data_IF_066943702628
#
_entry.id   IF_066943702628
#
_cell.length_a   1.000
_cell.length_b   1.000
_cell.length_c   1.000
_cell.angle_alpha   90.00
_cell.angle_beta   90.00
_cell.angle_gamma   90.00
#
_symmetry.space_group_name_H-M   'P 1'
#
loop_
_entity.id
_entity.type
_entity.pdbx_description
1 polymer ?
#
# COMPACT_ATOMS: atom_id res chain seq x y z
N UNK A 1 6.59 -22.83 -0.60
CA UNK A 1 7.25 -21.40 -0.11
C UNK A 1 6.31 -20.78 0.17
N UNK A 2 6.08 -20.15 1.41
CA UNK A 2 5.02 -19.07 1.96
C UNK A 2 5.32 -17.75 1.34
N UNK A 3 4.65 -17.03 0.67
CA UNK A 3 5.14 -16.00 -0.13
C UNK A 3 4.60 -14.78 0.88
N UNK A 4 3.62 -15.24 2.30
CA UNK A 4 3.11 -14.48 2.72
C UNK A 4 3.91 -13.29 4.13
N UNK A 5 4.99 -13.73 4.53
CA UNK A 5 5.36 -13.70 5.43
C UNK A 5 7.13 -12.85 5.15
N UNK A 6 7.51 -11.98 5.37
CA UNK A 6 8.82 -11.32 5.11
C UNK A 6 9.19 -11.14 6.32
N UNK A 7 10.60 -11.05 6.74
CA UNK A 7 11.43 -11.18 7.72
C UNK A 7 11.63 -12.02 8.54
N UNK A 8 12.88 -11.99 9.19
CA UNK A 8 12.91 -13.08 10.27
C UNK A 8 13.19 -12.87 11.27
N UNK A 9 13.80 -12.11 11.69
CA UNK A 9 14.02 -10.81 13.68
C UNK A 9 12.56 -10.36 13.86
N UNK A 10 12.54 -9.19 13.09
CA UNK A 10 10.88 -8.87 12.88
C UNK A 10 10.51 -9.48 11.16
N UNK A 11 9.01 -10.07 11.98
CA UNK A 11 8.61 -10.38 10.62
C UNK A 11 7.05 -10.31 10.61
N UNK A 12 6.89 -10.42 9.41
CA UNK A 12 5.63 -9.76 9.27
C UNK A 12 4.30 -10.77 8.06
N UNK A 13 3.47 -11.53 8.90
CA UNK A 13 2.80 -12.17 8.23
C UNK A 13 1.29 -11.44 7.41
N UNK A 14 1.12 -11.23 6.22
CA UNK A 14 -0.05 -10.97 5.80
C UNK A 14 -1.09 -11.67 5.51
N UNK A 15 -2.39 -11.15 5.59
CA UNK A 15 -3.61 -12.15 4.95
C UNK A 15 -4.50 -11.44 4.68
N UNK A 16 -5.74 -11.76 3.66
CA UNK A 16 -7.06 -10.98 3.83
C UNK A 16 -7.00 -10.61 2.01
N UNK A 17 -7.84 -10.34 0.98
CA UNK A 17 -7.65 -9.61 0.17
C UNK A 17 -8.72 -8.98 -0.06
N UNK A 18 -8.01 -8.14 -1.51
CA UNK A 18 -8.85 -7.10 -2.26
C UNK A 18 -10.53 -6.66 -1.83
N UNK A 19 -11.06 -7.51 -2.30
CA UNK A 19 -12.08 -7.66 -2.12
C UNK A 19 -13.07 -8.38 -1.56
N UNK A 20 -11.99 -9.07 -0.32
CA UNK A 20 -12.42 -10.50 0.83
C UNK A 20 -12.81 -8.73 1.91
N UNK A 21 -13.57 -9.64 3.11
CA UNK A 21 -14.02 -8.52 4.46
C UNK A 21 -12.82 -7.65 4.96
N UNK A 22 -11.51 -7.86 5.11
CA UNK A 22 -11.00 -7.41 5.57
C UNK A 22 -9.40 -7.46 5.03
N UNK A 23 -8.26 -6.81 5.69
CA UNK A 23 -6.45 -7.27 5.08
C UNK A 23 -6.36 -7.05 6.53
N UNK A 24 -5.43 -7.86 6.88
CA UNK A 24 -4.76 -7.80 8.23
C UNK A 24 -3.28 -8.51 7.81
N UNK A 25 -2.37 -8.13 9.21
CA UNK A 25 -1.39 -8.59 9.18
C UNK A 25 -1.20 -8.85 10.87
N UNK A 26 -0.09 -9.67 11.02
CA UNK A 26 0.52 -10.32 12.54
C UNK A 26 2.31 -9.82 11.96
N UNK A 27 2.67 -9.15 13.09
CA UNK A 27 4.08 -8.76 13.59
C UNK A 27 4.96 -9.61 14.48
N UNK A 28 5.43 -10.24 14.43
CA UNK A 28 5.67 -10.48 15.59
C UNK A 28 7.48 -10.38 15.28
N UNK A 29 8.38 -10.30 16.44
CA UNK A 29 9.50 -10.14 16.75
C UNK A 29 9.46 -8.68 17.56
N UNK A 30 8.76 -7.66 17.18
CA UNK A 30 8.76 -6.46 18.29
C UNK A 30 9.32 -6.32 19.41
N UNK A 31 10.33 -5.68 19.75
CA UNK A 31 10.51 -5.71 20.84
C UNK A 31 9.43 -5.27 22.28
N UNK A 32 9.61 -5.20 23.29
CA UNK A 32 8.73 -4.62 24.32
C UNK A 32 9.00 -3.15 24.37
N UNK A 33 7.78 -2.59 24.76
CA UNK A 33 8.21 -1.06 25.54
C UNK A 33 8.79 -0.35 24.02
N UNK A 34 7.94 -0.27 23.11
CA UNK A 34 8.21 0.68 22.47
C UNK A 34 6.89 1.55 22.21
N UNK A 35 6.64 3.03 22.16
CA UNK A 35 5.60 3.25 22.41
C UNK A 35 5.01 3.69 21.11
N UNK A 36 3.68 3.56 20.57
CA UNK A 36 2.93 3.90 19.46
C UNK A 36 1.61 3.53 19.56
N UNK A 37 1.15 4.57 18.78
CA UNK A 37 -0.33 4.77 19.07
C UNK A 37 -1.29 4.48 17.69
N UNK A 38 -2.25 4.39 17.43
CA UNK A 38 -3.49 4.26 16.10
C UNK A 38 -3.35 5.13 15.31
N UNK A 39 -2.92 6.68 15.73
CA UNK A 39 -2.70 7.49 15.07
C UNK A 39 -1.45 7.67 14.68
N UNK A 40 -0.27 6.94 14.51
CA UNK A 40 0.62 7.17 14.71
C UNK A 40 0.90 6.19 13.14
N UNK A 41 0.23 5.18 13.39
CA UNK A 41 -0.08 3.78 12.09
C UNK A 41 -0.79 4.57 11.25
N UNK A 42 -2.20 4.95 11.08
CA UNK A 42 -2.75 5.39 10.40
C UNK A 42 -1.95 7.16 9.60
N UNK A 43 -1.84 8.14 10.14
CA UNK A 43 -1.19 8.91 9.66
C UNK A 43 0.19 8.58 8.38
N UNK A 44 0.90 7.57 8.58
CA UNK A 44 1.01 6.50 7.57
C UNK A 44 0.32 5.52 6.56
N UNK A 45 -0.82 5.41 6.73
CA UNK A 45 -1.60 4.85 6.03
C UNK A 45 -2.40 6.10 5.35
N UNK A 46 -2.53 6.86 5.75
CA UNK A 46 -3.03 8.26 4.84
C UNK A 46 -2.00 8.35 3.95
N UNK A 47 -0.94 8.56 4.41
CA UNK A 47 -0.12 8.72 2.46
C UNK A 47 -0.06 7.83 1.46
N UNK A 48 -0.53 6.64 2.18
CA UNK A 48 -0.53 5.58 0.83
C UNK A 48 -2.63 5.99 0.55
N UNK A 49 -3.47 6.02 1.34
CA UNK A 49 -4.75 5.91 1.10
C UNK A 49 -4.99 6.31 -0.59
N UNK A 50 -5.76 5.18 -1.21
CA UNK A 50 -6.43 5.44 -2.62
C UNK A 50 -7.36 7.14 -2.43
N UNK A 51 -7.16 7.49 -3.94
CA UNK A 51 -8.34 8.83 -3.73
C UNK A 51 -7.77 10.06 -3.02
N UNK A 52 -6.55 10.07 -2.58
CA UNK A 52 -6.02 11.05 -1.84
C UNK A 52 -6.25 12.28 -2.54
N UNK A 53 -5.70 12.22 -4.12
CA UNK A 53 -5.74 13.36 -5.03
C UNK A 53 -6.06 13.02 -6.45
N UNK A 54 -6.29 13.51 -7.23
CA UNK A 54 -7.29 13.60 -8.57
C UNK A 54 -6.18 12.67 -9.49
N UNK A 55 -4.70 12.07 -9.34
CA UNK A 55 -4.09 11.53 -10.34
C UNK A 55 -4.19 10.03 -9.53
N UNK A 56 -4.98 9.87 -8.28
CA UNK A 56 -4.88 8.02 -7.58
C UNK A 56 -6.27 8.02 -8.21
N UNK A 57 -6.27 6.44 -8.02
CA UNK A 57 -7.48 5.85 -8.40
C UNK A 57 -9.09 6.64 -7.83
N UNK A 58 -10.07 5.95 -8.44
CA UNK A 58 -11.29 7.15 -7.39
C UNK A 58 -12.53 6.11 -6.19
N UNK A 59 -11.64 5.21 -6.28
CA UNK A 59 -11.91 3.84 -4.89
C UNK A 59 -11.70 4.67 -3.48
N UNK A 60 -12.34 4.54 -2.43
CA UNK A 60 -12.39 5.52 -1.29
C UNK A 60 -12.58 4.49 -0.71
N UNK A 61 -11.35 4.19 0.31
CA UNK A 61 -11.36 3.65 1.46
C UNK A 61 -10.85 4.63 2.67
N UNK A 62 -11.14 4.30 3.92
CA UNK A 62 -10.75 5.54 5.06
C UNK A 62 -9.64 4.58 5.03
N UNK A 63 -8.99 3.60 4.98
CA UNK A 63 -8.24 2.62 5.69
C UNK A 63 -7.98 2.85 6.96
N UNK A 64 -8.98 2.57 8.16
CA UNK A 64 -9.30 2.47 9.25
C UNK A 64 -8.46 1.13 10.04
N UNK A 65 -6.86 2.01 11.03
CA UNK A 65 -6.61 0.98 11.82
C UNK A 65 -6.91 0.35 12.46
N UNK A 66 -7.42 -0.99 12.73
CA UNK A 66 -7.90 -1.60 13.84
C UNK A 66 -6.62 -2.17 14.33
N UNK A 67 -6.13 -2.28 16.49
CA UNK A 67 -5.06 -2.73 16.52
C UNK A 67 -5.59 -4.15 17.68
N UNK A 68 -5.53 -5.21 17.55
CA UNK A 68 -5.99 -6.31 17.63
C UNK A 68 -5.87 -6.87 19.42
N UNK A 69 -4.30 -6.89 19.36
CA UNK A 69 -3.11 -7.59 20.10
C UNK A 69 -2.34 -6.92 20.17
N UNK A 70 -1.04 -7.06 21.02
CA UNK A 70 0.57 -6.80 21.12
C UNK A 70 0.81 -5.38 21.49
N UNK A 71 -0.21 -4.41 21.94
CA UNK A 71 0.16 -2.97 22.16
C UNK A 71 -0.68 -2.89 23.30
N UNK A 72 -0.46 -2.60 25.14
CA UNK A 72 -1.28 -2.68 25.52
C UNK A 72 -0.27 -1.28 26.50
N UNK A 73 -0.99 -0.16 26.94
CA UNK A 73 -1.25 1.59 27.66
C UNK A 73 -0.39 2.25 26.51
N UNK A 74 -0.38 1.80 24.92
CA UNK A 74 0.45 2.62 24.09
C UNK A 74 1.59 2.05 23.53
N UNK A 75 1.83 1.19 24.28
CA UNK A 75 3.47 0.35 24.35
C UNK A 75 3.15 -1.12 24.06
N UNK A 76 4.36 -1.31 23.19
CA UNK A 76 4.36 -2.85 22.86
C UNK A 76 4.36 -3.37 23.85
N UNK A 77 3.64 -4.93 23.70
CA UNK A 77 4.47 -5.94 24.85
C UNK A 77 5.29 -7.37 24.40
N UNK A 78 5.40 -6.39 23.18
CA UNK A 78 6.67 -8.09 22.84
C UNK A 78 6.04 -9.28 21.80
N UNK A 79 4.40 -9.70 22.55
CA UNK A 79 4.11 -10.63 21.87
C UNK A 79 3.29 -9.98 20.45
N UNK A 80 2.66 -11.26 19.48
CA UNK A 80 2.48 -10.26 18.42
C UNK A 80 1.40 -9.55 18.37
N UNK A 81 1.74 -8.43 17.33
CA UNK A 81 0.51 -7.56 17.36
C UNK A 81 -0.34 -7.57 16.10
N UNK A 82 -1.13 -7.67 16.13
CA UNK A 82 -2.43 -7.92 15.19
C UNK A 82 -2.99 -6.62 14.86
N UNK A 83 -2.97 -6.35 13.36
CA UNK A 83 -3.51 -5.27 12.65
C UNK A 83 -4.24 -5.40 11.76
N UNK A 84 -5.57 -4.83 11.55
CA UNK A 84 -6.73 -4.76 10.70
C UNK A 84 -7.04 -3.40 10.31
N UNK A 85 -7.52 -3.97 8.89
CA UNK A 85 -8.14 -2.87 8.21
C UNK A 85 -9.31 -3.83 7.21
N UNK A 86 -10.63 -2.95 7.28
CA UNK A 86 -11.90 -3.25 6.97
C UNK A 86 -12.21 -2.93 5.21
N UNK A 87 -12.23 -3.43 4.65
CA UNK A 87 -12.79 -3.27 3.32
C UNK A 87 -14.45 -2.89 3.35
N UNK A 88 -14.34 -0.87 3.21
CA UNK A 88 -15.87 -0.68 2.79
C UNK A 88 -16.31 -0.61 1.10
N UNK A 89 -15.32 -0.31 0.19
CA UNK A 89 -15.98 0.07 -0.68
C UNK A 89 -15.19 -1.38 -1.87
N UNK A 90 -15.61 -1.78 -1.38
CA UNK A 90 -15.89 -3.74 -2.15
C UNK A 90 -16.71 -3.68 -3.50
N UNK A 91 -16.26 -3.84 -4.31
CA UNK A 91 -17.27 -3.63 -6.09
C UNK A 91 -17.50 -5.49 -6.43
N UNK A 92 -17.35 -6.37 -5.58
CA UNK A 92 -16.94 -7.61 -5.85
C UNK A 92 -18.25 -8.26 -6.89
N UNK A 93 -19.70 -7.29 -7.33
CA UNK A 93 -20.16 -7.89 -8.67
C UNK A 93 -19.74 -7.37 -9.84
N UNK A 94 -18.61 -6.79 -9.76
CA UNK A 94 -18.18 -6.06 -11.09
C UNK A 94 -17.72 -7.18 -12.11
N UNK A 95 -17.12 -8.56 -11.04
CA UNK A 95 -16.12 -9.28 -11.85
C UNK A 95 -16.80 -10.47 -12.18
N UNK A 96 -18.37 -10.68 -12.20
CA UNK A 96 -18.88 -11.84 -12.53
C UNK A 96 -18.55 -12.17 -14.05
N UNK A 97 -18.55 -11.43 -14.60
CA UNK A 97 -18.17 -11.45 -15.95
C UNK A 97 -16.94 -11.83 -16.45
N UNK A 98 -15.84 -12.04 -15.66
CA UNK A 98 -14.87 -12.12 -15.84
C UNK A 98 -14.47 -13.74 -14.86
N UNK A 99 -15.14 -14.06 -14.42
CA UNK A 99 -14.68 -15.28 -13.66
C UNK A 99 -14.33 -16.00 -14.24
N UNK A 100 -14.67 -16.48 -15.46
CA UNK A 100 -13.55 -17.78 -16.69
C UNK A 100 -12.81 -17.56 -17.12
N UNK A 101 -12.04 -16.09 -17.30
CA UNK A 101 -11.17 -15.50 -18.19
C UNK A 101 -10.35 -15.06 -16.96
N UNK A 102 -8.99 -15.36 -17.76
CA UNK A 102 -7.37 -15.17 -17.03
C UNK A 102 -7.35 -13.30 -17.74
N UNK A 103 -7.18 -12.10 -16.85
CA UNK A 103 -6.93 -11.34 -17.21
C UNK A 103 -5.54 -10.73 -18.14
N UNK A 104 -5.75 -10.43 -18.99
CA UNK A 104 -4.29 -9.78 -19.49
C UNK A 104 -3.32 -9.18 -18.16
N UNK A 105 -1.84 -8.87 -18.36
CA UNK A 105 -1.35 -8.26 -16.89
C UNK A 105 -1.61 -8.34 -15.49
N UNK A 106 -2.54 -9.53 -15.23
CA UNK A 106 -2.82 -9.46 -13.96
C UNK A 106 -2.52 -10.94 -13.80
N UNK A 107 -2.10 -11.27 -12.14
CA UNK A 107 -1.60 -12.69 -11.60
C UNK A 107 -3.03 -13.36 -11.71
N UNK A 108 -3.68 -13.34 -12.43
CA UNK A 108 -5.18 -14.38 -12.61
C UNK A 108 -4.25 -15.56 -12.83
N UNK A 109 -3.67 -16.03 -14.24
CA UNK A 109 -3.31 -17.57 -14.31
C UNK A 109 -2.02 -18.00 -13.26
N UNK A 110 -1.25 -17.12 -12.72
CA UNK A 110 0.14 -17.28 -12.18
C UNK A 110 -0.77 -18.12 -10.85
N UNK A 111 -1.71 -17.73 -10.23
CA UNK A 111 -2.28 -17.83 -9.06
C UNK A 111 -3.56 -19.04 -9.80
N UNK A 112 -3.76 -19.32 -10.47
CA UNK A 112 -4.19 -20.44 -10.91
C UNK A 112 -3.79 -21.61 -11.08
N UNK A 113 -2.61 -21.53 -11.82
CA UNK A 113 -1.16 -22.49 -11.54
C UNK A 113 -0.77 -22.57 -10.85
N UNK A 114 -0.42 -22.03 -9.80
CA UNK A 114 -0.01 -21.96 -8.25
C UNK A 114 -0.64 -23.34 -7.40
N UNK A 115 -2.29 -22.62 -7.25
CA UNK A 115 -2.83 -23.17 -6.21
C UNK A 115 -4.16 -23.97 -7.23
N UNK A 116 -4.35 -23.88 -8.12
CA UNK A 116 -5.27 -25.22 -8.32
C UNK A 116 -6.85 -23.80 -8.51
N UNK A 117 -6.88 -22.94 -8.09
CA UNK A 117 -7.71 -22.26 -7.62
C UNK A 117 -7.88 -20.71 -7.35
N UNK A 118 -8.47 -19.79 -8.31
CA UNK A 118 -8.31 -18.10 -7.75
C UNK A 118 -9.35 -17.44 -6.98
N UNK A 119 -9.93 -16.48 -6.51
CA UNK A 119 -10.74 -15.81 -6.03
C UNK A 119 -10.86 -14.51 -7.57
N UNK A 120 -11.94 -14.61 -8.12
CA UNK A 120 -11.80 -13.97 -9.59
C UNK A 120 -12.66 -12.61 -8.99
N UNK A 121 -13.19 -12.46 -7.74
CA UNK A 121 -12.68 -11.11 -7.38
C UNK A 121 -12.24 -10.34 -7.13
N UNK A 122 -11.66 -8.88 -7.73
CA UNK A 122 -10.80 -8.30 -8.07
C UNK A 122 -9.11 -8.70 -8.52
N UNK A 123 -8.17 -8.26 -7.68
CA UNK A 123 -6.66 -9.04 -7.69
C UNK A 123 -6.53 -9.69 -6.41
N UNK A 124 -7.68 -10.10 -5.70
CA UNK A 124 -7.32 -10.72 -4.13
C UNK A 124 -5.81 -10.69 -3.66
N UNK A 125 -5.23 -11.49 -3.24
CA UNK A 125 -4.11 -11.39 -2.49
C UNK A 125 -2.77 -10.24 -3.14
N UNK A 126 -3.24 -10.52 -5.27
CA UNK A 126 -1.64 -9.83 -5.93
C UNK A 126 -2.36 -8.21 -5.87
N UNK A 127 -3.41 -7.99 -5.43
CA UNK A 127 -4.02 -6.25 -5.53
C UNK A 127 -2.64 -5.23 -4.76
N UNK A 128 -2.53 -4.21 -5.51
CA UNK A 128 -1.90 -3.33 -4.68
C UNK A 128 -2.60 -2.92 -3.23
N UNK A 129 -3.85 -3.22 -3.02
CA UNK A 129 -4.08 -2.81 -1.74
C UNK A 129 -3.38 -3.69 -0.57
N UNK A 130 -2.82 -4.89 -1.17
CA UNK A 130 -1.81 -5.73 0.21
C UNK A 130 -1.15 -4.40 0.71
N UNK A 131 -0.72 -3.71 0.11
CA UNK A 131 0.20 -2.75 0.33
C UNK A 131 -0.10 -2.51 1.75
N UNK A 132 -1.49 -1.82 2.25
CA UNK A 132 -1.98 -1.30 3.00
C UNK A 132 -1.39 -2.04 4.52
N UNK A 133 -1.23 -3.29 4.53
CA UNK A 133 -0.89 -3.98 5.79
C UNK A 133 0.48 -3.75 6.03
N UNK A 134 1.26 -4.06 4.58
CA UNK A 134 3.00 -3.51 5.05
C UNK A 134 3.11 -2.16 5.38
N UNK A 135 2.30 -1.12 5.10
CA UNK A 135 3.15 0.00 5.16
C UNK A 135 2.46 -0.26 6.76
N UNK A 136 1.16 -0.47 7.58
CA UNK A 136 0.69 -0.61 8.62
C UNK A 136 2.05 -1.08 9.82
N UNK A 137 2.64 -2.24 9.66
CA UNK A 137 3.76 -2.74 9.96
C UNK A 137 5.03 -1.88 9.47
N UNK A 138 5.34 -0.89 8.53
CA UNK A 138 6.39 -0.54 8.14
C UNK A 138 6.53 0.70 9.15
N UNK A 139 5.10 1.16 9.52
CA UNK A 139 5.16 2.48 10.28
C UNK A 139 5.70 2.24 11.63
N UNK A 140 5.06 0.90 12.32
CA UNK A 140 5.91 0.06 14.10
C UNK A 140 7.43 0.22 13.37
N UNK A 141 7.84 -0.47 12.27
CA UNK A 141 9.65 -0.98 12.22
C UNK A 141 10.36 0.25 11.72
N UNK A 142 9.51 1.82 11.06
CA UNK A 142 10.24 3.14 11.09
C UNK A 142 10.45 3.92 12.54
N UNK A 143 9.42 3.95 13.23
CA UNK A 143 9.76 4.06 14.22
C UNK A 143 10.67 3.72 15.23
N UNK A 144 10.78 2.31 15.37
CA UNK A 144 11.65 1.38 16.20
C UNK A 144 12.72 1.53 15.90
N UNK A 145 13.08 1.61 14.69
CA UNK A 145 14.52 2.09 13.78
C UNK A 145 15.21 3.70 14.23
N UNK A 146 14.03 4.40 14.09
CA UNK A 146 14.31 5.61 14.44
C UNK A 146 14.43 5.74 16.03
N UNK A 147 13.87 5.23 17.00
CA UNK A 147 13.83 5.58 18.35
C UNK A 147 15.22 4.95 18.64
N UNK A 148 15.80 3.91 18.09
CA UNK A 148 16.71 3.11 18.64
C UNK A 148 18.33 3.11 17.85
N UNK A 149 18.11 3.15 16.87
CA UNK A 149 19.23 4.02 15.87
C UNK A 149 19.33 4.97 15.17
N UNK A 150 18.69 5.75 15.17
CA UNK A 150 18.32 7.14 14.51
C UNK A 150 18.19 6.99 13.13
N UNK A 151 17.74 5.66 12.51
CA UNK A 151 17.43 5.73 11.17
C UNK A 151 16.09 6.06 10.84
N UNK A 152 15.78 6.90 9.65
CA UNK A 152 15.00 7.30 9.36
C UNK A 152 14.74 7.45 7.50
N UNK A 153 13.69 6.51 7.86
CA UNK A 153 13.22 5.67 6.16
C UNK A 153 12.06 6.72 5.48
N UNK A 154 12.45 6.92 4.12
CA UNK A 154 11.26 8.00 3.54
C UNK A 154 11.43 7.31 1.84
N UNK A 155 10.55 7.46 1.32
CA UNK A 155 10.34 7.51 -0.06
C UNK A 155 10.28 8.49 -0.32
N UNK A 156 10.55 8.34 -2.00
CA UNK A 156 10.34 9.77 -3.07
C UNK A 156 10.11 9.38 -4.41
N UNK A 157 9.90 9.89 -5.79
CA UNK A 157 9.76 10.14 -7.11
C UNK A 157 10.83 10.57 -7.05
N UNK A 158 11.97 9.53 -7.69
CA UNK A 158 13.03 10.26 -8.21
C UNK A 158 13.17 10.62 -9.91
N UNK A 159 12.09 9.75 -10.27
CA UNK A 159 11.80 10.11 -11.92
C UNK A 159 10.61 9.88 -12.56
N UNK A 160 10.01 10.17 -13.39
CA UNK A 160 8.69 9.39 -14.41
C UNK A 160 8.86 10.35 -15.85
N UNK A 161 8.75 9.16 -16.80
CA UNK A 161 8.90 9.00 -17.64
C UNK A 161 10.54 9.74 -17.81
N UNK A 162 10.75 10.76 -18.79
CA UNK A 162 12.06 11.25 -18.78
C UNK A 162 12.27 12.49 -17.93
N UNK A 163 11.20 12.74 -16.81
CA UNK A 163 11.50 13.86 -16.46
C UNK A 163 12.26 13.51 -15.17
N UNK A 164 13.73 14.02 -14.42
CA UNK A 164 14.37 13.58 -13.73
C UNK A 164 14.82 14.47 -12.67
N UNK A 165 14.42 14.54 -11.43
CA UNK A 165 14.68 15.50 -10.78
C UNK A 165 16.53 15.46 -10.46
N UNK A 166 16.62 16.96 -10.50
CA UNK A 166 17.44 17.62 -10.37
C UNK A 166 18.22 17.80 -9.02
N UNK A 167 17.47 18.45 -8.33
CA UNK A 167 17.41 18.83 -6.74
C UNK A 167 16.72 17.92 -5.55
N UNK A 168 17.42 18.00 -4.30
CA UNK A 168 17.05 17.37 -3.66
C UNK A 168 16.41 18.32 -2.50
N UNK A 169 14.88 18.20 -1.73
CA UNK A 169 14.61 18.28 -0.65
C UNK A 169 13.49 17.61 0.28
N UNK A 170 14.03 17.29 1.46
CA UNK A 170 13.51 16.22 2.40
C UNK A 170 12.12 16.72 2.68
N UNK A 171 11.82 17.89 2.65
CA UNK A 171 10.98 19.04 3.11
C UNK A 171 9.95 19.45 2.29
N UNK A 172 9.96 18.84 0.77
CA UNK A 172 9.36 19.03 -0.38
C UNK A 172 8.48 17.45 -0.74
N UNK A 173 8.87 16.50 -0.03
CA UNK A 173 8.07 15.38 -0.52
C UNK A 173 6.76 15.06 -0.27
N UNK A 174 6.39 15.29 0.98
CA UNK A 174 4.95 15.27 1.34
C UNK A 174 4.29 16.62 1.05
N UNK A 175 4.82 17.86 0.36
CA UNK A 175 4.00 19.33 -0.44
C UNK A 175 3.67 18.85 -1.83
N UNK A 176 3.38 18.07 -1.78
CA UNK A 176 2.65 18.08 -3.64
C UNK A 176 2.47 16.08 -3.80
N UNK A 177 1.47 15.83 -4.65
CA UNK A 177 0.93 15.31 -5.16
C UNK A 177 1.23 13.68 -5.49
N UNK A 178 2.45 13.90 -5.46
CA UNK A 178 3.68 12.97 -6.44
C UNK A 178 4.61 12.02 -5.50
N UNK A 179 4.89 12.95 -4.19
CA UNK A 179 5.93 12.76 -3.05
C UNK A 179 7.27 13.36 -4.14
N UNK A 180 7.48 14.32 -4.87
CA UNK A 180 8.62 14.60 -5.32
C UNK A 180 9.33 15.64 -4.47
N UNK A 181 10.69 15.25 -4.59
CA UNK A 181 11.56 16.43 -3.28
C UNK A 181 12.23 17.63 -4.04
N UNK A 182 11.77 17.37 -5.78
CA UNK A 182 12.33 18.81 -6.49
C UNK A 182 10.67 19.51 -6.85
N UNK A 183 10.92 20.51 -6.23
CA UNK A 183 9.01 21.40 -6.74
C UNK A 183 9.14 22.22 -7.81
N UNK A 184 10.82 22.24 -8.39
CA UNK A 184 10.47 22.53 -9.87
C UNK A 184 10.74 21.90 -10.69
N UNK A 185 10.21 20.89 -10.70
CA UNK A 185 9.53 19.46 -12.00
C UNK A 185 7.91 19.59 -11.50
N UNK A 186 8.02 19.71 -10.63
CA UNK A 186 6.30 19.52 -10.21
C UNK A 186 4.79 19.73 -11.47
N UNK A 187 5.10 20.74 -11.88
CA UNK A 187 4.64 21.17 -12.81
C UNK A 187 4.96 20.71 -14.15
N UNK A 188 5.77 20.20 -14.68
CA UNK A 188 5.65 19.45 -15.58
C UNK A 188 5.69 18.36 -15.74
N UNK A 189 5.81 17.58 -14.32
CA UNK A 189 5.24 15.87 -13.75
C UNK A 189 3.60 16.14 -14.38
N UNK A 190 3.10 17.66 -13.27
CA UNK A 190 1.56 17.80 -13.83
C UNK A 190 0.90 17.34 -15.23
N UNK A 191 1.81 18.35 -16.16
CA UNK A 191 1.53 18.74 -17.49
C UNK A 191 1.71 17.33 -18.23
N UNK A 192 2.89 15.82 -17.92
CA UNK A 192 2.87 14.96 -18.39
C UNK A 192 1.71 14.27 -18.25
N UNK A 193 1.48 13.92 -16.98
CA UNK A 193 -0.18 13.26 -16.10
C UNK A 193 -1.10 13.44 -17.38
N UNK A 194 -1.70 14.81 -17.02
CA UNK A 194 -2.05 15.76 -18.06
C UNK A 194 -2.61 14.83 -19.19
N UNK A 195 -1.08 15.17 -20.30
CA UNK A 195 -1.18 14.83 -21.61
C UNK A 195 -1.48 13.22 -22.03
N UNK A 196 -1.14 12.30 -21.00
CA UNK A 196 -1.36 11.08 -20.88
C UNK A 196 -2.96 10.28 -20.56
N UNK A 197 -3.26 11.66 -19.90
CA UNK A 197 -4.91 11.26 -19.28
C UNK A 197 -5.28 11.90 -20.99
N UNK A 198 -4.90 12.50 -21.63
CA UNK A 198 -6.10 13.18 -23.08
C UNK A 198 -5.60 12.38 -24.10
N UNK A 199 -4.50 11.90 -23.98
CA UNK A 199 -3.89 11.06 -25.50
C UNK A 199 -5.02 9.56 -25.47
N UNK A 200 -5.23 9.24 -26.62
CA UNK A 200 -6.43 8.26 -26.66
C UNK A 200 -5.35 6.89 -26.58
N UNK A 201 -5.87 5.95 -25.08
CA UNK A 201 -5.35 5.00 -25.26
C UNK A 201 -5.26 3.74 -26.48
N UNK A 202 -4.66 2.52 -26.93
CA UNK A 202 -4.48 1.94 -27.85
C UNK A 202 -6.03 1.21 -27.61
N UNK A 203 -6.55 1.22 -26.03
CA UNK A 203 -7.73 0.88 -25.99
C UNK A 203 -9.18 1.40 -26.60
N UNK A 204 -8.73 2.37 -26.83
CA UNK A 204 -10.13 3.17 -27.20
C UNK A 204 -10.06 3.46 -28.67
N UNK A 205 -9.45 3.07 -29.19
CA UNK A 205 -8.91 2.83 -30.69
C UNK A 205 -10.38 2.01 -31.50
N UNK A 206 -11.00 2.49 -32.13
CA UNK A 206 -12.21 1.60 -33.27
C UNK A 206 -11.00 0.71 -33.74
N UNK A 207 -11.62 -1.01 -33.12
CA UNK A 207 -11.33 -1.92 -34.01
C UNK A 207 -12.06 -1.82 -35.31
#
# INVERSE_FOLDING_TARGET
>A
MSGNTIGKIFSVTTFGESHGEALGCIIDGCPPGLSISREEIQAELDLRKPGSNKYTTQRKEPDEIEILSGIFEGKTTGTPIGLLVRNKDQKSKDYKNIKDVFRPSHADYSYFQKYGIRDYRGGGRSSARETVMRVAAGAIAKKYLKKTQKIEIFGFLSQIGDIKISSFSKNQINKNPFFCPDKKIVSEIEDMICLLYTSPSPRDMPR
#
